data_IF_251458935644
#
_entry.id   IF_251458935644
#
_cell.length_a   1.000
_cell.length_b   1.000
_cell.length_c   1.000
_cell.angle_alpha   90.00
_cell.angle_beta   90.00
_cell.angle_gamma   90.00
#
_symmetry.space_group_name_H-M   'P 1'
#
loop_
_entity.id
_entity.type
_entity.pdbx_description
1 polymer ?
#
# COMPACT_ATOMS: atom_id res chain seq x y z
N UNK A 1 -25.52 49.46 4.23
CA UNK A 1 -24.07 48.95 3.63
C UNK A 1 -23.58 47.71 4.22
N UNK A 2 -23.75 46.80 3.33
CA UNK A 2 -22.50 45.56 3.79
C UNK A 2 -21.63 45.66 2.76
N UNK A 3 -20.53 46.40 3.85
CA UNK A 3 -18.76 46.24 2.81
C UNK A 3 -18.26 46.36 3.98
N UNK A 4 -17.46 45.34 4.92
CA UNK A 4 -16.49 45.48 5.23
C UNK A 4 -15.36 44.11 6.04
N UNK A 5 -16.11 43.64 6.93
CA UNK A 5 -16.11 42.52 7.52
C UNK A 5 -15.90 41.55 7.22
N UNK A 6 -16.13 40.80 5.80
CA UNK A 6 -16.17 39.67 5.57
C UNK A 6 -15.04 39.37 4.58
N UNK A 7 -14.58 40.06 4.70
CA UNK A 7 -13.35 40.08 3.10
C UNK A 7 -11.92 39.54 3.98
N UNK A 8 -11.69 39.32 4.83
CA UNK A 8 -10.57 38.51 5.28
C UNK A 8 -10.55 36.66 5.69
N UNK A 9 -11.23 36.13 5.32
CA UNK A 9 -11.54 34.88 4.84
C UNK A 9 -10.87 33.92 3.76
N UNK A 10 -9.72 34.27 3.32
CA UNK A 10 -9.54 33.62 2.84
C UNK A 10 -7.20 33.76 2.37
N UNK A 11 -7.17 33.14 2.62
CA UNK A 11 -4.99 33.20 3.02
C UNK A 11 -4.67 34.20 2.35
N UNK A 12 -4.50 35.18 3.06
CA UNK A 12 -3.31 36.57 2.37
C UNK A 12 -2.25 36.05 1.85
N UNK A 13 -2.29 36.70 0.86
CA UNK A 13 -1.40 36.49 -0.55
C UNK A 13 -0.34 37.55 -0.08
N UNK A 14 0.40 37.65 0.95
CA UNK A 14 1.58 38.62 1.41
C UNK A 14 2.71 38.62 0.19
N UNK A 15 2.81 39.83 0.02
CA UNK A 15 4.05 39.82 -0.91
C UNK A 15 5.32 39.56 -0.11
N UNK A 16 6.29 38.82 -0.56
CA UNK A 16 7.46 38.68 0.43
C UNK A 16 8.28 39.85 0.72
N UNK A 17 8.12 40.07 2.30
CA UNK A 17 8.92 41.65 2.84
C UNK A 17 7.98 41.85 3.73
N UNK A 18 7.30 41.64 4.01
CA UNK A 18 6.20 41.74 6.01
C UNK A 18 6.48 40.49 7.08
N UNK A 19 7.30 40.09 7.87
CA UNK A 19 6.94 38.90 9.00
C UNK A 19 6.09 39.84 10.00
N UNK A 20 5.36 39.06 10.16
CA UNK A 20 4.42 39.62 11.38
C UNK A 20 3.83 38.31 11.95
N UNK A 21 4.13 38.56 13.57
CA UNK A 21 4.54 37.36 14.08
C UNK A 21 3.27 36.28 14.52
N UNK A 22 2.57 35.41 14.01
CA UNK A 22 1.63 34.46 14.24
C UNK A 22 1.22 33.91 13.18
N UNK A 23 2.00 32.54 13.34
CA UNK A 23 1.91 31.71 12.63
C UNK A 23 0.22 30.72 12.51
N UNK A 24 -0.90 31.70 11.65
CA UNK A 24 -1.61 31.06 10.96
C UNK A 24 -0.91 30.01 10.03
N UNK A 25 -1.47 28.57 10.44
CA UNK A 25 -1.33 27.88 9.39
C UNK A 25 -2.25 28.21 8.03
N UNK A 26 -1.63 28.50 6.90
CA UNK A 26 -2.04 29.09 5.90
C UNK A 26 -2.94 27.52 5.24
N UNK A 27 -4.41 28.07 5.07
CA UNK A 27 -4.90 26.58 4.40
C UNK A 27 -5.00 25.39 5.03
N UNK A 28 -4.87 25.98 6.63
CA UNK A 28 -5.07 25.09 7.55
C UNK A 28 -3.85 23.94 7.16
N UNK A 29 -2.98 24.46 6.77
CA UNK A 29 -1.28 23.72 6.62
C UNK A 29 -1.75 22.33 5.23
N UNK A 30 -2.84 22.27 4.83
CA UNK A 30 -3.26 21.66 3.99
C UNK A 30 -3.49 21.51 2.71
N UNK A 31 -2.73 22.79 2.26
CA UNK A 31 -3.11 22.91 1.12
C UNK A 31 -1.82 24.01 0.75
N UNK A 32 -2.21 25.00 -0.98
CA UNK A 32 -1.38 25.99 -1.16
C UNK A 32 -2.25 27.25 -1.12
N UNK A 33 -1.62 28.68 -1.20
CA UNK A 33 -2.40 29.60 -1.03
C UNK A 33 -2.00 30.14 -2.53
N UNK A 34 -2.75 30.65 -3.42
CA UNK A 34 -2.90 31.54 -4.81
C UNK A 34 -4.14 32.09 -4.66
N UNK A 35 -3.45 33.38 -4.87
CA UNK A 35 -4.27 35.00 -5.42
C UNK A 35 -5.61 34.84 -3.94
N UNK A 36 -5.21 34.56 -2.94
CA UNK A 36 -6.29 34.73 -1.90
C UNK A 36 -7.37 33.83 -1.39
N UNK A 37 -6.88 32.67 -2.35
CA UNK A 37 -7.71 31.09 -2.10
C UNK A 37 -7.06 29.90 -2.20
N UNK A 38 -7.49 29.03 -1.22
CA UNK A 38 -6.47 28.14 -0.67
C UNK A 38 -7.00 26.89 -2.24
N UNK A 39 -5.74 26.47 -1.99
CA UNK A 39 -6.10 25.11 -3.46
C UNK A 39 -5.72 23.75 -2.03
N UNK A 40 -6.34 23.36 -2.05
CA UNK A 40 -6.32 22.05 -1.26
C UNK A 40 -5.29 20.93 -1.60
N UNK A 41 -4.75 19.64 -1.23
CA UNK A 41 -4.09 18.34 -0.87
C UNK A 41 -5.59 17.83 -1.50
N UNK A 42 -5.35 16.79 -2.16
CA UNK A 42 -6.59 15.82 -2.60
C UNK A 42 -7.47 15.19 -1.69
N UNK A 43 -7.24 15.03 -0.08
CA UNK A 43 -7.53 14.71 0.81
C UNK A 43 -8.62 15.26 1.53
N UNK A 44 -8.54 16.37 1.04
CA UNK A 44 -9.14 17.99 1.93
C UNK A 44 -10.22 18.47 0.77
N UNK A 45 -11.20 19.04 1.32
CA UNK A 45 -11.79 19.99 0.44
C UNK A 45 -12.07 21.46 1.70
N UNK A 46 -13.18 22.42 1.22
CA UNK A 46 -13.60 23.68 1.67
C UNK A 46 -12.75 24.47 1.41
N UNK A 47 -13.08 25.77 1.87
CA UNK A 47 -12.57 27.38 1.64
C UNK A 47 -11.35 27.42 2.24
N UNK A 48 -11.03 26.69 3.74
CA UNK A 48 -9.97 27.11 4.15
C UNK A 48 -9.06 25.48 4.55
N UNK A 49 -9.73 24.31 3.93
CA UNK A 49 -8.91 22.73 3.34
C UNK A 49 -9.18 22.12 4.62
N UNK A 50 -10.19 22.32 5.52
CA UNK A 50 -10.36 21.86 7.01
C UNK A 50 -11.17 20.88 7.03
N UNK A 51 -11.81 20.55 5.64
CA UNK A 51 -13.11 19.78 6.03
C UNK A 51 -12.68 17.97 5.12
N UNK A 52 -13.32 17.19 5.18
CA UNK A 52 -11.97 15.87 4.63
C UNK A 52 -13.13 15.49 2.97
N UNK A 53 -12.07 15.71 2.42
CA UNK A 53 -12.81 15.17 0.52
C UNK A 53 -13.58 13.87 0.76
N UNK A 54 -14.67 13.77 1.12
CA UNK A 54 -15.25 12.54 1.07
C UNK A 54 -15.60 11.15 0.10
N UNK A 55 -15.40 12.20 -1.13
CA UNK A 55 -15.62 11.60 -2.25
C UNK A 55 -14.27 10.51 -2.44
N UNK A 56 -13.52 11.41 -2.64
CA UNK A 56 -12.22 11.44 -2.20
C UNK A 56 -11.83 10.22 -1.79
N UNK A 57 -12.03 9.98 0.03
CA UNK A 57 -11.67 8.65 0.71
C UNK A 57 -12.75 7.38 0.21
N UNK A 58 -13.73 7.69 -0.10
CA UNK A 58 -14.70 6.69 -0.09
C UNK A 58 -14.63 5.99 -1.64
N UNK A 59 -14.01 6.64 -2.45
CA UNK A 59 -13.68 6.33 -4.02
C UNK A 59 -12.76 5.20 -3.44
N UNK A 60 -11.76 5.75 -2.92
CA UNK A 60 -10.11 4.82 -3.17
C UNK A 60 -10.51 3.62 -1.97
N UNK A 61 -11.16 3.86 -0.63
CA UNK A 61 -11.80 2.97 0.05
C UNK A 61 -12.19 1.79 -0.44
N UNK A 62 -13.45 2.69 -0.90
CA UNK A 62 -14.26 1.07 -1.51
C UNK A 62 -13.44 0.46 -3.08
N UNK A 63 -12.75 0.81 -3.83
CA UNK A 63 -11.54 0.38 -4.44
C UNK A 63 -10.80 -0.76 -3.78
N UNK A 64 -10.08 -0.28 -2.67
CA UNK A 64 -9.29 -1.22 -1.95
C UNK A 64 -10.03 -2.24 -1.38
N UNK A 65 -11.45 -1.80 -0.43
CA UNK A 65 -11.91 -3.23 -0.05
C UNK A 65 -12.64 -4.18 -1.06
N UNK A 66 -12.77 -3.51 -2.57
CA UNK A 66 -13.48 -4.42 -3.84
C UNK A 66 -12.08 -5.57 -3.77
N UNK A 67 -11.12 -5.33 -3.73
CA UNK A 67 -10.00 -6.46 -4.13
C UNK A 67 -9.72 -6.98 -3.27
N UNK A 68 -9.77 -6.34 -1.65
CA UNK A 68 -9.91 -7.58 -0.88
C UNK A 68 -10.76 -8.47 -0.34
N UNK A 69 -12.31 -8.24 -1.09
CA UNK A 69 -13.64 -8.63 -1.35
C UNK A 69 -13.09 -9.92 -2.48
N UNK A 70 -12.81 -9.50 -3.40
CA UNK A 70 -12.13 -10.42 -4.58
C UNK A 70 -10.94 -11.25 -4.01
N UNK A 71 -9.72 -10.68 -3.44
CA UNK A 71 -8.63 -11.87 -3.07
C UNK A 71 -9.13 -12.93 -2.28
N UNK A 72 -10.42 -12.18 -1.11
CA UNK A 72 -10.79 -13.41 -0.38
C UNK A 72 -11.65 -14.33 -0.27
N UNK A 73 -12.33 -14.34 -1.97
CA UNK A 73 -13.39 -14.91 -2.47
C UNK A 73 -12.61 -15.85 -3.64
N UNK A 74 -11.98 -15.39 -3.81
CA UNK A 74 -10.25 -16.11 -4.53
C UNK A 74 -9.49 -17.43 -3.43
N UNK A 75 -9.61 -17.15 -2.57
CA UNK A 75 -8.77 -17.37 -1.46
C UNK A 75 -9.67 -18.98 -1.10
N UNK A 76 -10.95 -18.38 -0.81
CA UNK A 76 -12.02 -19.55 -0.35
C UNK A 76 -12.04 -20.38 -1.28
N UNK A 77 -12.45 -20.14 -2.48
CA UNK A 77 -12.58 -21.23 -3.97
C UNK A 77 -11.16 -21.84 -4.34
N UNK A 78 -10.33 -21.86 -3.57
CA UNK A 78 -8.88 -22.34 -3.83
C UNK A 78 -8.68 -22.94 -2.56
N UNK A 79 -9.27 -22.64 -1.41
CA UNK A 79 -9.23 -23.81 -0.16
C UNK A 79 -10.22 -25.03 -0.34
N UNK A 80 -11.42 -24.40 -1.15
CA UNK A 80 -12.24 -25.51 -1.27
C UNK A 80 -12.60 -26.40 -1.78
N UNK A 81 -11.48 -25.99 -3.22
CA UNK A 81 -11.44 -26.51 -4.41
C UNK A 81 -10.35 -28.00 -4.25
N UNK A 82 -9.05 -27.32 -3.02
CA UNK A 82 -8.13 -28.57 -2.54
C UNK A 82 -9.21 -29.19 -1.66
N UNK A 83 -10.23 -29.34 -0.68
CA UNK A 83 -10.70 -29.53 -0.13
C UNK A 83 -12.03 -30.36 -0.56
N UNK A 84 -11.81 -30.57 -1.72
CA UNK A 84 -12.62 -31.71 -2.81
C UNK A 84 -12.33 -32.69 -3.04
N UNK A 85 -10.64 -32.11 -3.97
CA UNK A 85 -9.97 -33.01 -4.61
C UNK A 85 -9.06 -33.97 -3.37
N UNK A 86 -9.24 -33.96 -2.07
CA UNK A 86 -8.56 -34.52 -1.05
C UNK A 86 -9.50 -35.79 -0.56
N UNK A 87 -8.72 -36.67 -1.19
CA UNK A 87 -9.51 -38.58 -1.08
C UNK A 87 -9.76 -38.85 1.10
N UNK A 88 -8.94 -37.75 1.67
CA UNK A 88 -9.13 -37.80 3.00
C UNK A 88 -9.63 -36.45 3.33
N UNK A 89 -10.84 -35.83 3.55
CA UNK A 89 -11.17 -34.47 3.19
C UNK A 89 -10.64 -33.88 5.20
N UNK A 90 -9.37 -33.42 5.40
CA UNK A 90 -9.08 -32.52 6.28
C UNK A 90 -8.69 -30.87 6.30
N UNK A 91 -9.11 -30.31 6.57
CA UNK A 91 -9.29 -28.99 6.47
C UNK A 91 -7.98 -28.21 6.78
N UNK A 92 -7.14 -28.82 7.63
CA UNK A 92 -5.53 -28.78 7.76
C UNK A 92 -4.78 -28.72 6.55
N UNK A 93 -5.09 -30.06 5.47
CA UNK A 93 -5.03 -30.28 4.66
C UNK A 93 -4.99 -29.40 3.24
N UNK A 94 -6.52 -28.71 3.57
CA UNK A 94 -6.86 -27.92 2.00
C UNK A 94 -6.33 -26.64 2.73
N UNK A 95 -5.95 -26.26 3.31
CA UNK A 95 -5.04 -25.14 3.78
C UNK A 95 -3.27 -25.18 3.34
N UNK A 96 -3.09 -25.99 2.81
CA UNK A 96 -1.92 -25.92 2.54
C UNK A 96 -1.22 -24.91 1.54
N UNK A 97 -0.20 -24.00 2.31
CA UNK A 97 0.21 -23.18 1.42
C UNK A 97 1.23 -23.51 0.30
N UNK A 98 0.64 -22.37 -0.36
CA UNK A 98 0.61 -22.39 -1.91
C UNK A 98 0.82 -21.48 -2.47
N UNK A 99 2.17 -20.84 -3.27
CA UNK A 99 2.43 -19.86 -3.37
C UNK A 99 0.66 -18.85 -4.26
N UNK A 100 -0.22 -19.15 -4.79
CA UNK A 100 -1.66 -18.68 -5.03
C UNK A 100 -2.17 -18.16 -3.79
N UNK A 101 -2.21 -19.04 -3.13
CA UNK A 101 -2.87 -18.70 -1.58
C UNK A 101 -2.67 -17.73 -0.99
N UNK A 102 -1.00 -18.14 -0.91
CA UNK A 102 -0.42 -17.05 -0.11
C UNK A 102 -0.66 -15.19 -0.77
N UNK A 103 -0.26 -15.12 -1.82
CA UNK A 103 -0.99 -14.22 -2.87
C UNK A 103 -1.73 -13.63 -2.56
N UNK A 104 -3.04 -14.37 -2.31
CA UNK A 104 -4.72 -14.00 -2.18
C UNK A 104 -4.87 -13.44 -0.76
N UNK A 105 -3.73 -14.11 0.00
CA UNK A 105 -3.81 -13.59 1.39
C UNK A 105 -3.27 -12.20 1.66
N UNK A 106 -1.89 -12.02 1.31
CA UNK A 106 -1.37 -10.96 1.09
C UNK A 106 -1.89 -10.06 0.53
N UNK A 107 -2.77 -10.26 -0.54
CA UNK A 107 -3.33 -9.16 -1.47
C UNK A 107 -4.78 -8.25 -0.08
N UNK A 108 -4.97 -9.30 0.06
CA UNK A 108 -6.25 -9.13 1.18
C UNK A 108 -5.86 -8.15 2.26
N UNK A 109 -4.74 -8.71 2.71
CA UNK A 109 -4.33 -7.85 4.52
C UNK A 109 -3.87 -6.48 3.37
N UNK A 110 -2.85 -6.20 2.81
CA UNK A 110 -2.61 -5.33 2.24
C UNK A 110 -3.66 -4.11 1.75
N UNK A 111 -4.79 -4.89 0.68
CA UNK A 111 -5.93 -3.85 0.80
C UNK A 111 -6.92 -3.58 1.83
N UNK A 112 -7.31 -4.45 2.85
CA UNK A 112 -7.83 -4.11 4.09
C UNK A 112 -7.42 -3.46 4.77
N UNK A 113 -5.74 -3.28 5.14
CA UNK A 113 -5.15 -2.05 5.37
C UNK A 113 -5.70 -1.19 5.07
N UNK A 114 -5.05 -0.97 4.01
CA UNK A 114 -4.91 0.23 3.17
C UNK A 114 -6.57 1.23 2.90
N UNK A 115 -7.50 0.19 2.84
CA UNK A 115 -9.33 1.01 3.09
C UNK A 115 -9.55 1.34 4.06
N UNK A 116 -8.99 0.41 4.74
CA UNK A 116 -9.29 0.77 6.74
C UNK A 116 -8.26 2.27 7.20
N UNK A 117 -7.32 2.59 6.49
CA UNK A 117 -6.59 4.19 6.38
C UNK A 117 -7.28 4.87 6.06
N UNK A 118 -7.53 4.83 4.55
CA UNK A 118 -8.47 5.79 3.96
C UNK A 118 -10.10 6.11 4.47
N UNK A 119 -10.42 5.15 5.18
CA UNK A 119 -11.71 5.16 6.16
C UNK A 119 -11.36 6.29 7.35
N UNK A 120 -10.52 5.45 8.02
CA UNK A 120 -10.67 6.07 9.29
C UNK A 120 -10.27 8.15 9.30
N UNK A 121 -11.35 8.69 9.98
CA UNK A 121 -10.92 10.11 10.02
C UNK A 121 -9.54 10.89 11.01
N UNK A 122 -8.80 11.18 10.17
CA UNK A 122 -7.50 11.85 10.71
C UNK A 122 -8.02 12.69 12.25
N UNK A 123 -9.05 13.06 13.00
CA UNK A 123 -9.44 13.50 13.95
C UNK A 123 -9.76 12.47 14.95
N UNK A 124 -10.09 11.52 14.54
CA UNK A 124 -10.29 10.15 15.50
C UNK A 124 -8.62 9.02 15.47
N UNK A 125 -7.78 9.49 14.16
CA UNK A 125 -6.79 8.23 13.77
C UNK A 125 -5.93 8.40 15.56
N UNK A 126 -5.81 7.03 16.38
CA UNK A 126 -4.51 6.98 16.76
C UNK A 126 -3.29 6.59 16.42
N UNK A 127 -2.48 6.59 17.04
CA UNK A 127 -1.17 6.67 16.31
C UNK A 127 -0.71 5.22 15.82
N UNK A 128 -1.27 4.40 16.04
CA UNK A 128 -1.19 3.04 15.11
C UNK A 128 -1.33 3.03 13.59
N UNK A 129 -2.43 4.02 13.38
CA UNK A 129 -2.80 4.34 12.26
C UNK A 129 -1.53 4.29 11.00
N UNK A 130 -0.96 4.93 11.62
CA UNK A 130 0.15 5.52 10.71
C UNK A 130 1.15 4.14 10.46
N UNK A 131 1.42 3.10 11.07
CA UNK A 131 1.61 1.81 11.25
C UNK A 131 1.05 1.12 10.17
N UNK A 132 0.06 1.39 10.08
CA UNK A 132 -0.79 0.51 9.01
C UNK A 132 -0.62 1.08 7.46
N UNK A 133 -0.26 2.64 7.19
CA UNK A 133 0.13 2.87 6.42
C UNK A 133 1.70 2.30 5.56
N UNK A 134 2.26 2.26 6.54
CA UNK A 134 4.04 2.08 6.62
C UNK A 134 4.11 0.37 6.32
N UNK A 135 2.65 -0.39 6.67
CA UNK A 135 2.43 -1.62 6.56
C UNK A 135 2.54 -1.94 5.24
N UNK A 136 1.75 -1.47 4.52
CA UNK A 136 1.07 -2.01 2.90
C UNK A 136 2.36 -1.96 2.67
N UNK A 137 3.21 -1.17 2.48
CA UNK A 137 5.17 -1.35 1.33
C UNK A 137 5.86 -2.17 1.74
N UNK A 138 6.26 -3.04 2.63
CA UNK A 138 6.12 -4.22 2.54
C UNK A 138 5.54 -5.56 1.90
N UNK A 139 4.39 -5.35 2.44
CA UNK A 139 2.92 -6.21 2.24
C UNK A 139 3.25 -6.57 0.13
N UNK A 140 2.94 -5.48 -0.17
CA UNK A 140 2.73 -4.98 -1.71
C UNK A 140 4.41 -5.93 -1.98
N UNK A 141 5.45 -5.50 -1.59
CA UNK A 141 6.52 -6.03 -1.57
C UNK A 141 6.49 -7.54 -1.57
N UNK A 142 6.22 -8.02 -0.54
CA UNK A 142 5.96 -9.90 -0.36
C UNK A 142 5.18 -9.99 -1.51
N UNK A 143 3.94 -9.63 -2.24
CA UNK A 143 3.40 -9.85 -2.96
C UNK A 143 4.52 -10.06 -4.75
N UNK A 144 4.89 -8.98 -4.71
CA UNK A 144 5.85 -8.41 -6.14
C UNK A 144 6.50 -9.82 -5.84
N UNK A 145 7.28 -10.10 -5.09
CA UNK A 145 8.42 -11.20 -4.90
C UNK A 145 8.28 -12.47 -4.68
N UNK A 146 6.78 -12.91 -4.43
CA UNK A 146 6.59 -13.82 -4.85
C UNK A 146 6.16 -14.28 -5.99
N UNK A 147 5.67 -13.58 -6.81
CA UNK A 147 5.18 -13.46 -8.45
C UNK A 147 6.43 -13.50 -8.81
N UNK A 148 7.37 -12.81 -8.91
CA UNK A 148 9.10 -13.15 -9.33
C UNK A 148 9.35 -14.24 -9.23
N UNK A 149 9.16 -14.57 -7.78
CA UNK A 149 9.53 -16.48 -7.29
C UNK A 149 9.32 -16.77 -8.61
N UNK A 150 7.83 -17.02 -8.51
CA UNK A 150 7.34 -17.95 -9.29
C UNK A 150 7.06 -17.88 -10.55
N UNK A 151 7.29 -17.10 -11.34
CA UNK A 151 8.18 -17.07 -12.62
C UNK A 151 9.32 -17.65 -12.94
N UNK A 152 10.18 -17.09 -11.94
CA UNK A 152 11.54 -17.68 -12.13
C UNK A 152 11.37 -19.19 -11.91
N UNK A 153 10.67 -20.10 -11.27
CA UNK A 153 10.78 -21.43 -10.79
C UNK A 153 9.98 -21.73 -12.11
N UNK A 154 8.99 -21.36 -12.51
CA UNK A 154 8.25 -21.77 -13.84
C UNK A 154 9.29 -22.06 -14.85
N UNK A 155 9.58 -20.73 -15.35
CA UNK A 155 10.17 -20.72 -16.47
C UNK A 155 11.91 -20.95 -16.71
N UNK A 156 12.73 -21.05 -15.46
CA UNK A 156 13.75 -21.11 -15.50
C UNK A 156 13.98 -22.49 -14.76
N UNK A 157 13.63 -23.10 -14.14
CA UNK A 157 14.05 -24.02 -13.51
C UNK A 157 13.78 -25.64 -14.68
N UNK A 158 13.56 -26.42 -15.75
CA UNK A 158 13.90 -27.50 -16.30
C UNK A 158 13.76 -28.55 -14.84
N UNK A 159 12.36 -29.35 -15.06
CA UNK A 159 12.63 -30.67 -14.09
C UNK A 159 11.19 -30.52 -13.19
N UNK A 160 10.95 -29.06 -12.92
CA UNK A 160 9.55 -29.02 -11.75
C UNK A 160 8.24 -29.94 -12.62
N UNK A 161 8.01 -31.29 -12.31
CA UNK A 161 6.79 -31.81 -12.65
C UNK A 161 5.29 -31.24 -12.44
N UNK A 162 4.45 -30.56 -13.38
CA UNK A 162 3.62 -29.55 -13.04
C UNK A 162 2.33 -30.38 -12.32
N UNK A 163 2.09 -31.55 -11.59
CA UNK A 163 1.36 -32.48 -11.66
C UNK A 163 1.40 -31.73 -10.46
N UNK A 164 1.99 -31.08 -9.35
CA UNK A 164 1.47 -30.88 -8.07
C UNK A 164 1.72 -29.36 -7.91
N UNK A 165 0.80 -28.75 -7.27
CA UNK A 165 0.90 -27.25 -6.40
C UNK A 165 1.81 -27.55 -5.40
N UNK A 166 3.02 -26.78 -5.75
CA UNK A 166 4.53 -26.67 -4.46
C UNK A 166 4.23 -25.51 -4.26
N UNK A 167 4.97 -25.24 -2.43
CA UNK A 167 5.31 -23.71 -2.74
C UNK A 167 6.44 -23.80 -3.02
N UNK A 168 6.72 -22.04 -2.76
CA UNK A 168 8.30 -22.11 -3.73
C UNK A 168 9.13 -22.84 -2.97
N UNK A 169 10.54 -23.56 -3.90
CA UNK A 169 11.12 -24.94 -3.64
C UNK A 169 12.96 -24.33 -3.22
N UNK A 170 13.30 -23.77 -4.56
CA UNK A 170 14.22 -23.45 -4.49
C UNK A 170 14.51 -21.76 -4.80
N UNK A 171 13.52 -20.96 -4.74
CA UNK A 171 13.62 -19.71 -4.64
C UNK A 171 13.05 -19.26 -3.30
N UNK A 172 12.83 -20.13 -2.11
CA UNK A 172 12.32 -19.83 -0.78
C UNK A 172 13.62 -18.90 -0.18
N UNK A 173 14.64 -19.22 -0.52
CA UNK A 173 15.47 -18.60 0.86
C UNK A 173 15.52 -16.92 -0.59
N UNK A 174 15.82 -17.04 -1.34
CA UNK A 174 16.02 -15.63 -2.11
C UNK A 174 14.75 -14.98 -1.68
N UNK A 175 13.43 -15.74 -2.48
CA UNK A 175 12.18 -14.39 -1.48
C UNK A 175 12.07 -13.83 0.42
N UNK A 176 12.68 -15.41 1.03
CA UNK A 176 12.72 -15.01 2.63
C UNK A 176 14.12 -13.40 2.88
N UNK A 177 15.16 -13.99 1.98
CA UNK A 177 16.31 -13.07 1.99
C UNK A 177 16.04 -11.83 1.43
N UNK A 178 15.30 -11.65 0.98
CA UNK A 178 14.21 -10.06 -0.05
C UNK A 178 13.44 -9.70 0.93
N UNK A 179 12.53 -10.28 1.66
CA UNK A 179 11.59 -9.76 2.21
C UNK A 179 11.95 -9.06 3.82
N UNK A 180 13.24 -9.96 4.22
CA UNK A 180 13.76 -9.46 5.59
C UNK A 180 13.88 -8.00 5.61
N UNK A 181 14.70 -7.61 3.95
CA UNK A 181 14.88 -5.97 4.46
C UNK A 181 13.79 -5.08 4.28
N UNK A 182 12.40 -5.24 3.77
CA UNK A 182 11.28 -4.44 3.95
C UNK A 182 10.75 -4.21 5.08
N UNK A 183 10.47 -5.47 5.66
CA UNK A 183 10.19 -5.94 7.30
C UNK A 183 10.91 -5.47 8.12
N UNK A 184 12.35 -5.14 8.09
CA UNK A 184 13.14 -4.72 9.25
C UNK A 184 13.39 -3.23 9.30
N UNK A 185 12.89 -2.74 8.02
CA UNK A 185 13.04 -1.14 7.72
C UNK A 185 11.97 -1.02 8.82
N UNK A 186 10.40 -1.47 8.53
CA UNK A 186 9.20 -1.31 9.23
C UNK A 186 9.41 -1.69 10.46
N UNK A 187 10.07 -2.62 11.00
CA UNK A 187 10.60 -3.24 12.85
C UNK A 187 11.37 -1.87 13.10
N UNK A 188 12.23 -1.21 12.51
CA UNK A 188 12.97 -0.13 12.21
C UNK A 188 12.25 1.33 12.50
N UNK A 189 11.00 1.73 11.80
CA UNK A 189 10.28 2.89 11.31
C UNK A 189 9.24 2.69 13.18
N UNK A 190 8.81 1.31 13.28
CA UNK A 190 8.20 1.43 14.78
C UNK A 190 9.10 1.80 15.70
N UNK A 191 10.28 1.57 16.16
CA UNK A 191 11.18 1.86 16.77
C UNK A 191 11.80 2.93 16.92
N UNK A 192 11.89 3.63 15.68
CA UNK A 192 12.22 4.88 16.04
C UNK A 192 11.17 5.91 16.58
N UNK A 193 9.58 5.83 15.69
CA UNK A 193 8.38 6.27 16.25
C UNK A 193 8.13 6.24 17.84
N UNK A 194 8.51 5.31 18.34
CA UNK A 194 8.26 4.99 19.68
C UNK A 194 9.78 5.68 20.87
N UNK A 195 10.89 5.87 19.92
CA UNK A 195 11.94 5.95 20.78
C UNK A 195 11.91 7.69 20.73
N UNK A 196 11.49 8.20 19.61
CA UNK A 196 11.71 9.49 18.97
C UNK A 196 10.19 10.17 18.71
N UNK A 197 9.14 10.45 19.71
CA UNK A 197 7.59 10.70 19.53
C UNK A 197 8.23 12.59 18.78
N UNK A 198 6.84 12.50 17.88
CA UNK A 198 7.61 14.14 16.91
C UNK A 198 8.00 14.59 16.88
N UNK A 199 9.14 13.23 16.18
CA UNK A 199 10.24 13.73 14.64
C UNK A 199 9.45 13.05 13.46
N UNK A 200 9.86 13.62 12.87
CA UNK A 200 9.25 13.57 11.21
C UNK A 200 9.46 12.07 10.75
N UNK A 201 9.10 10.62 10.48
CA UNK A 201 9.11 9.67 9.82
C UNK A 201 9.29 9.48 7.59
N UNK A 202 9.34 10.63 7.40
CA UNK A 202 9.81 10.77 6.47
C UNK A 202 11.18 10.48 5.43
N UNK A 203 12.12 10.08 6.07
CA UNK A 203 13.00 8.84 5.68
C UNK A 203 12.87 7.80 5.28
N UNK A 204 11.66 7.05 6.47
CA UNK A 204 11.44 5.40 6.32
C UNK A 204 10.60 5.90 5.14
N UNK A 205 9.60 6.68 4.74
CA UNK A 205 8.82 6.58 3.37
C UNK A 205 9.48 7.18 2.32
N UNK A 206 10.51 7.75 2.13
CA UNK A 206 11.50 7.82 1.09
C UNK A 206 12.21 6.33 0.48
N UNK A 207 12.47 5.40 1.57
CA UNK A 207 13.10 4.14 1.48
C UNK A 207 11.92 3.07 1.11
N UNK A 208 11.00 3.10 1.37
CA UNK A 208 10.30 2.34 1.21
C UNK A 208 9.53 2.92 -0.63
N UNK A 209 9.49 4.10 -1.04
CA UNK A 209 10.01 4.36 -2.34
C UNK A 209 10.78 4.08 -3.28
N UNK A 210 12.06 4.49 -2.70
CA UNK A 210 12.91 3.95 -3.56
C UNK A 210 12.98 2.21 -3.50
N UNK A 211 12.92 1.50 -2.73
CA UNK A 211 12.67 -0.01 -2.27
C UNK A 211 11.48 -0.85 -3.65
N UNK A 212 10.32 0.21 -3.57
CA UNK A 212 9.04 -0.28 -4.64
C UNK A 212 9.51 0.22 -5.98
N UNK A 213 9.80 1.15 -6.18
CA UNK A 213 10.59 1.65 -7.49
C UNK A 213 11.42 0.59 -8.30
N UNK A 214 12.77 -0.07 -7.23
CA UNK A 214 13.53 -1.30 -7.48
C UNK A 214 12.56 -2.30 -7.87
N UNK A 215 11.68 -2.86 -7.24
CA UNK A 215 11.15 -4.36 -7.42
C UNK A 215 10.07 -3.79 -8.34
N UNK A 216 9.62 -3.11 -8.74
CA UNK A 216 8.68 -2.57 -10.11
C UNK A 216 9.66 -2.68 -11.04
N UNK A 217 10.71 -2.49 -11.25
CA UNK A 217 11.31 -2.57 -12.32
C UNK A 217 11.95 -3.71 -12.29
N UNK A 218 12.14 -4.32 -11.43
CA UNK A 218 12.40 -6.34 -11.63
C UNK A 218 11.00 -6.60 -12.27
N UNK A 219 9.92 -6.46 -11.79
CA UNK A 219 8.29 -7.10 -11.60
C UNK A 219 8.29 -6.99 -13.12
N UNK A 220 8.77 -5.63 -13.96
CA UNK A 220 8.17 -6.03 -15.13
C UNK A 220 9.14 -6.33 -16.39
N UNK A 221 10.43 -6.20 -15.79
CA UNK A 221 11.43 -6.48 -16.51
C UNK A 221 11.20 -8.79 -16.91
N UNK A 222 10.96 -9.08 -15.93
CA UNK A 222 10.88 -10.22 -15.58
C UNK A 222 9.20 -10.80 -16.49
N UNK A 223 8.40 -9.29 -16.32
CA UNK A 223 6.91 -9.91 -16.65
C UNK A 223 6.62 -9.95 -18.23
N UNK A 224 7.32 -8.63 -18.79
CA UNK A 224 7.63 -8.96 -20.25
C UNK A 224 8.44 -10.07 -20.83
N UNK A 225 9.77 -10.50 -20.13
CA UNK A 225 10.27 -11.73 -20.74
C UNK A 225 9.58 -12.71 -20.90
N UNK A 226 8.66 -12.93 -19.55
CA UNK A 226 7.88 -14.05 -19.77
C UNK A 226 6.71 -13.90 -20.45
N UNK A 227 5.78 -12.50 -20.89
CA UNK A 227 5.17 -12.40 -21.77
C UNK A 227 5.75 -12.90 -22.85
N UNK A 228 6.75 -12.43 -23.36
CA UNK A 228 7.20 -12.60 -24.73
C UNK A 228 7.63 -14.33 -25.24
N UNK A 229 7.94 -15.14 -24.13
CA UNK A 229 8.05 -16.72 -23.89
C UNK A 229 6.94 -17.14 -24.53
N UNK A 230 5.69 -16.91 -23.29
CA UNK A 230 4.06 -17.13 -24.19
C UNK A 230 4.36 -17.17 -24.92
N UNK A 231 4.20 -16.14 -25.52
CA UNK A 231 3.62 -16.01 -26.46
C UNK A 231 4.49 -16.72 -27.95
N UNK A 232 5.69 -17.10 -27.54
CA UNK A 232 6.30 -17.93 -28.70
C UNK A 232 7.29 -16.95 -30.09
N UNK A 233 7.12 -15.74 -29.36
CA UNK A 233 7.79 -14.66 -30.13
C UNK A 233 9.49 -15.49 -29.82
N UNK A 234 9.83 -15.85 -29.13
CA UNK A 234 11.30 -16.81 -29.19
C UNK A 234 11.48 -18.11 -29.06
#
# INVERSE_FOLDING_TARGET
MVSRFERLMGCSSIPIGETSPETVAQCSGRGDCMNGTCLCEIRYSGEECSGFNLPYHAGISAAFYFVGFVSVVQLMICIIAEYQRLKQPSFLAACRLTTQKLLYFFVFVAAVLRGAYFTTPETLQPAWVSYLMSLYYPLVMTCASLVVCLWAEIFHLQGIRWERSQFLSKSFLGFLAFNLLPYSLFLAEIAYSHLFTGRSTSFFNGCYALLLLIVVIFFLIYGVEVFFKVSGKW
#
